data_IF_478487632915
#
_entry.id   IF_478487632915
#
_cell.length_a   1.000
_cell.length_b   1.000
_cell.length_c   1.000
_cell.angle_alpha   90.00
_cell.angle_beta   90.00
_cell.angle_gamma   90.00
#
_symmetry.space_group_name_H-M   'P 1'
#
loop_
_entity.id
_entity.type
_entity.pdbx_description
1 polymer ?
#
# COMPACT_ATOMS: atom_id res chain seq x y z
N UNK A 1 -17.46 4.92 -2.96
CA UNK A 1 -15.70 4.77 -2.13
C UNK A 1 -15.18 4.68 -3.53
N UNK A 2 -15.13 3.64 -4.50
CA UNK A 2 -14.52 3.82 -5.61
C UNK A 2 -13.61 5.04 -6.36
N UNK A 3 -14.80 5.92 -6.81
CA UNK A 3 -15.18 7.45 -7.20
C UNK A 3 -14.40 7.76 -6.34
N UNK A 4 -14.49 8.19 -5.54
CA UNK A 4 -13.76 8.62 -4.11
C UNK A 4 -12.35 9.22 -4.22
N UNK A 5 -11.92 7.79 -4.05
CA UNK A 5 -10.46 7.22 -4.45
C UNK A 5 -10.23 7.84 -5.93
N UNK A 6 -10.29 7.76 -6.99
CA UNK A 6 -10.36 8.07 -7.92
C UNK A 6 -10.04 9.82 -7.70
N UNK A 7 -11.20 10.08 -7.24
CA UNK A 7 -10.95 12.03 -7.70
C UNK A 7 -9.67 12.56 -6.82
N UNK A 8 -9.68 11.96 -5.07
CA UNK A 8 -8.38 11.70 -4.40
C UNK A 8 -7.00 11.65 -5.06
N UNK A 9 -6.83 10.76 -6.13
CA UNK A 9 -6.00 10.66 -7.10
C UNK A 9 -5.53 11.75 -7.76
N UNK A 10 -6.55 12.59 -8.54
CA UNK A 10 -6.38 13.08 -9.48
C UNK A 10 -6.58 14.99 -9.27
N UNK A 11 -7.76 15.00 -8.29
CA UNK A 11 -8.27 16.02 -8.79
C UNK A 11 -8.25 16.87 -7.31
N UNK A 12 -8.23 16.65 -5.98
CA UNK A 12 -8.88 17.56 -5.13
C UNK A 12 -8.36 16.46 -3.39
N UNK A 13 -6.77 15.85 -3.30
CA UNK A 13 -6.61 15.32 -1.89
C UNK A 13 -6.96 15.68 -0.55
N UNK A 14 -6.73 17.55 -0.61
CA UNK A 14 -7.28 17.72 0.20
C UNK A 14 -8.60 17.92 1.08
N UNK A 15 -9.62 18.34 0.09
CA UNK A 15 -10.65 18.03 0.24
C UNK A 15 -11.33 16.24 0.46
N UNK A 16 -10.99 15.21 0.52
CA UNK A 16 -11.49 14.25 1.17
C UNK A 16 -10.62 13.49 2.16
N UNK A 17 -9.25 14.29 2.59
CA UNK A 17 -8.74 13.65 3.95
C UNK A 17 -9.01 13.99 5.44
N UNK A 18 -10.40 14.30 5.42
CA UNK A 18 -10.84 14.45 6.92
C UNK A 18 -11.98 13.14 6.54
N UNK A 19 -12.82 12.78 5.27
CA UNK A 19 -13.42 11.61 5.25
C UNK A 19 -12.71 10.30 5.29
N UNK A 20 -11.29 10.20 4.63
CA UNK A 20 -10.53 9.52 4.57
C UNK A 20 -10.09 8.91 5.66
N UNK A 21 -9.42 10.10 6.73
CA UNK A 21 -9.31 9.64 8.07
C UNK A 21 -10.77 9.28 8.88
N UNK A 22 -11.85 9.78 8.96
CA UNK A 22 -12.85 8.87 9.62
C UNK A 22 -13.39 7.57 9.32
N UNK A 23 -13.07 7.09 8.00
CA UNK A 23 -12.83 5.98 7.61
C UNK A 23 -11.77 4.85 7.95
N UNK A 24 -11.03 5.34 8.08
CA UNK A 24 -9.58 4.88 8.73
C UNK A 24 -10.01 4.20 10.15
N UNK A 25 -10.55 5.55 11.09
CA UNK A 25 -10.82 5.11 11.92
C UNK A 25 -12.19 4.28 12.58
N UNK A 26 -13.12 4.18 12.00
CA UNK A 26 -14.37 3.17 11.94
C UNK A 26 -14.00 2.13 11.21
N UNK A 27 -13.01 1.87 10.60
CA UNK A 27 -12.52 0.65 9.86
C UNK A 27 -11.53 -0.10 10.34
N UNK A 28 -11.00 0.73 11.64
CA UNK A 28 -9.55 -0.29 12.58
C UNK A 28 -10.41 -1.08 13.82
N UNK A 29 -10.91 -2.10 12.79
CA UNK A 29 -10.76 -3.29 14.06
C UNK A 29 -10.14 -3.87 14.41
N UNK A 30 -8.51 -3.64 13.62
CA UNK A 30 -7.64 -4.34 13.77
C UNK A 30 -6.88 -3.67 15.15
N UNK A 31 -6.11 -4.84 16.30
CA UNK A 31 -5.12 -4.28 17.34
C UNK A 31 -3.90 -4.80 17.07
N UNK A 32 -2.94 -3.64 16.56
CA UNK A 32 -1.85 -3.73 15.95
C UNK A 32 -0.97 -4.11 16.32
N UNK A 33 -1.00 -4.22 18.14
CA UNK A 33 0.63 -4.10 19.30
C UNK A 33 1.35 -5.23 18.55
N UNK A 34 1.11 -5.77 17.36
CA UNK A 34 2.03 -6.75 17.13
C UNK A 34 3.16 -6.45 16.02
N UNK A 35 2.92 -5.48 15.32
CA UNK A 35 3.60 -5.18 14.22
C UNK A 35 4.51 -4.21 14.43
N UNK A 36 5.97 -4.24 13.96
CA UNK A 36 7.29 -3.32 14.00
C UNK A 36 6.90 -2.15 13.36
N UNK A 37 6.21 -1.94 12.55
CA UNK A 37 6.38 -0.80 11.17
C UNK A 37 5.04 -1.35 10.27
N UNK A 38 4.73 0.42 9.97
CA UNK A 38 3.86 0.66 8.77
C UNK A 38 5.09 0.48 7.27
N UNK A 39 4.24 -0.14 6.79
CA UNK A 39 5.47 0.08 5.51
C UNK A 39 3.99 0.68 3.91
N UNK A 40 4.20 1.65 3.58
CA UNK A 40 3.19 2.01 2.50
C UNK A 40 3.63 1.51 1.11
N UNK A 41 3.08 1.03 0.35
CA UNK A 41 3.06 0.51 -0.54
C UNK A 41 3.56 1.51 -1.79
N UNK A 42 5.00 1.64 -2.43
CA UNK A 42 5.53 2.45 -3.19
C UNK A 42 4.99 2.32 -4.28
N UNK A 43 4.67 3.62 -5.01
CA UNK A 43 4.81 4.16 -6.46
C UNK A 43 5.69 3.79 -7.05
N UNK A 44 5.97 4.22 -8.42
CA UNK A 44 7.15 4.27 -9.50
C UNK A 44 7.64 5.75 -9.12
N UNK A 45 8.80 6.59 -9.56
CA UNK A 45 9.47 6.95 -9.20
C UNK A 45 8.19 8.09 -10.13
N UNK A 46 8.28 7.91 -11.98
CA UNK A 46 7.28 8.21 -12.14
C UNK A 46 6.06 8.69 -11.86
N UNK A 47 5.21 7.72 -11.40
CA UNK A 47 4.12 7.82 -11.34
C UNK A 47 3.69 8.95 -9.98
N UNK A 48 4.64 8.53 -8.99
CA UNK A 48 5.40 9.63 -8.30
C UNK A 48 4.56 11.22 -8.24
N UNK A 49 5.83 11.22 -9.42
CA UNK A 49 5.88 12.71 -10.18
C UNK A 49 5.05 13.17 -10.48
N UNK A 50 4.34 12.22 -11.90
CA UNK A 50 2.75 12.71 -12.20
C UNK A 50 1.47 12.82 -11.19
N UNK A 51 1.84 12.59 -10.13
CA UNK A 51 0.47 12.14 -8.92
C UNK A 51 0.82 13.60 -8.15
N UNK A 52 2.39 13.70 -7.76
CA UNK A 52 2.81 15.42 -7.06
C UNK A 52 2.89 14.15 -5.59
N UNK A 53 2.37 12.67 -5.04
CA UNK A 53 2.36 12.30 -4.11
C UNK A 53 1.71 11.24 -4.15
N UNK A 54 2.12 9.96 -2.83
CA UNK A 54 1.71 8.71 -2.85
C UNK A 54 0.55 8.66 -1.59
N UNK A 55 -1.07 7.86 -2.54
CA UNK A 55 -1.54 7.71 -1.37
C UNK A 55 -1.98 7.02 -0.43
N UNK A 56 -0.59 5.26 -0.44
CA UNK A 56 -0.41 4.80 0.52
C UNK A 56 0.68 5.38 1.34
N UNK A 57 1.19 6.72 1.21
CA UNK A 57 1.60 7.18 2.38
C UNK A 57 1.11 8.32 3.45
N UNK A 58 -0.31 8.96 2.74
CA UNK A 58 -1.06 9.14 3.61
C UNK A 58 -1.76 8.77 4.62
N UNK A 59 -2.32 7.54 3.82
CA UNK A 59 -2.81 6.58 4.54
C UNK A 59 -2.03 5.86 5.48
N UNK A 60 -0.98 5.76 5.54
CA UNK A 60 -0.13 5.09 6.68
C UNK A 60 0.15 6.27 7.53
N UNK A 61 0.11 7.68 7.33
CA UNK A 61 0.50 8.77 8.24
C UNK A 61 -0.80 8.70 9.23
N UNK A 62 -2.08 8.42 8.79
CA UNK A 62 -3.66 8.28 9.12
C UNK A 62 -3.35 6.96 10.24
N UNK A 63 -2.72 5.96 9.57
CA UNK A 63 -2.85 4.79 10.77
C UNK A 63 -1.76 4.54 11.51
N UNK A 64 -0.17 5.14 11.16
CA UNK A 64 0.43 5.21 12.15
C UNK A 64 0.28 5.91 13.23
N UNK A 65 -0.52 7.15 13.58
CA UNK A 65 -1.51 8.24 14.28
C UNK A 65 -2.05 7.11 15.18
N UNK A 66 -2.74 6.58 14.79
CA UNK A 66 -4.14 5.73 15.28
C UNK A 66 -3.71 4.78 15.38
N UNK A 67 -2.95 4.02 15.30
CA UNK A 67 -2.08 2.75 15.75
C UNK A 67 -1.04 2.99 16.60
N UNK A 68 -0.26 3.92 16.69
CA UNK A 68 0.91 4.26 17.53
C UNK A 68 2.04 3.65 16.67
N UNK A 69 1.95 3.77 15.48
CA UNK A 69 3.21 2.76 14.86
C UNK A 69 4.05 3.48 13.96
N UNK A 70 5.55 3.29 13.98
CA UNK A 70 6.63 3.58 13.03
C UNK A 70 6.14 3.50 11.94
N UNK A 71 6.64 4.70 10.65
CA UNK A 71 5.83 4.50 9.12
C UNK A 71 7.26 4.08 8.65
N UNK A 72 8.03 3.20 7.47
CA UNK A 72 9.07 3.09 6.94
C UNK A 72 9.17 3.10 5.57
N UNK A 73 9.31 4.16 5.34
CA UNK A 73 8.35 4.47 3.91
C UNK A 73 9.70 4.10 2.77
N UNK A 74 11.13 4.13 3.40
CA UNK A 74 12.19 3.88 2.61
C UNK A 74 12.39 2.40 2.29
N UNK A 75 11.94 1.30 3.32
CA UNK A 75 11.68 -0.03 3.72
C UNK A 75 11.71 -0.86 1.93
N UNK A 76 11.16 -0.09 1.66
CA UNK A 76 10.29 -1.19 0.20
C UNK A 76 10.39 -0.09 -1.07
N UNK A 77 11.40 -0.26 -2.18
CA UNK A 77 10.92 0.53 -2.84
C UNK A 77 10.25 -0.44 -4.73
N UNK A 78 10.47 0.65 -5.41
CA UNK A 78 9.25 0.25 -6.35
C UNK A 78 10.54 0.26 -7.66
N UNK A 79 11.21 -0.45 -8.29
CA UNK A 79 12.36 -0.73 -9.16
C UNK A 79 11.34 -0.94 -10.86
N UNK A 80 10.06 -1.18 -10.79
CA UNK A 80 10.25 -1.25 -12.28
C UNK A 80 8.86 -0.52 -12.55
N UNK A 81 8.91 0.10 -13.48
CA UNK A 81 7.82 0.65 -14.02
C UNK A 81 6.69 -0.64 -14.19
N UNK A 82 5.61 -0.43 -13.92
CA UNK A 82 4.31 -1.01 -14.54
C UNK A 82 3.25 0.00 -14.80
N UNK A 83 2.89 -0.29 -16.02
CA UNK A 83 1.26 0.34 -16.70
C UNK A 83 0.15 0.19 -15.56
N UNK A 84 -0.57 0.92 -15.15
CA UNK A 84 -1.41 0.25 -14.94
C UNK A 84 -2.63 -0.31 -16.07
N UNK A 85 -2.35 -1.12 -16.34
CA UNK A 85 -3.89 -1.43 -17.24
C UNK A 85 -4.58 -2.20 -16.57
N UNK A 86 -5.91 -1.55 -16.33
CA UNK A 86 -7.18 -1.53 -15.93
C UNK A 86 -7.41 -3.17 -16.70
N UNK A 87 -7.83 -3.16 -18.01
CA UNK A 87 -8.31 -4.29 -18.66
C UNK A 87 -7.60 -5.87 -18.58
N UNK A 88 -6.10 -5.47 -17.96
CA UNK A 88 -5.65 -6.91 -18.13
C UNK A 88 -6.43 -8.12 -16.98
N UNK A 89 -6.41 -9.38 -17.33
CA UNK A 89 -6.84 -10.38 -16.74
C UNK A 89 -5.83 -10.71 -15.35
N UNK A 90 -6.48 -10.89 -14.25
CA UNK A 90 -5.54 -11.41 -13.01
C UNK A 90 -4.36 -12.59 -13.52
N UNK A 91 -4.31 -12.96 -14.18
CA UNK A 91 -3.41 -13.97 -14.26
C UNK A 91 -2.12 -13.06 -14.89
N UNK A 92 -2.15 -12.05 -16.18
CA UNK A 92 -1.37 -11.20 -16.06
C UNK A 92 -0.83 -10.21 -15.91
N UNK A 93 -2.13 -9.34 -14.74
CA UNK A 93 -1.54 -8.37 -13.33
C UNK A 93 -0.53 -9.41 -12.37
N UNK A 94 -0.85 -10.21 -12.53
CA UNK A 94 0.54 -11.08 -11.60
C UNK A 94 1.56 -11.23 -11.84
N UNK A 95 1.84 -11.31 -13.54
CA UNK A 95 3.30 -11.38 -13.91
C UNK A 95 3.51 -10.20 -14.30
N UNK A 96 3.15 -9.32 -14.28
CA UNK A 96 3.47 -7.94 -14.76
C UNK A 96 4.09 -6.68 -13.82
N UNK A 97 3.55 -7.31 -12.03
CA UNK A 97 4.18 -6.55 -10.94
C UNK A 97 5.49 -7.84 -10.26
N UNK A 98 5.66 -8.91 -10.47
CA UNK A 98 6.62 -9.69 -10.06
C UNK A 98 8.12 -8.99 -10.27
N UNK A 99 8.91 -9.02 -9.28
CA UNK A 99 9.73 -8.54 -9.09
C UNK A 99 9.90 -6.77 -9.30
N UNK A 100 8.65 -5.92 -9.42
CA UNK A 100 8.78 -5.23 -9.35
C UNK A 100 9.03 -4.40 -8.08
N UNK A 101 9.14 -5.28 -7.19
CA UNK A 101 9.34 -4.50 -5.76
C UNK A 101 10.75 -4.54 -5.17
N UNK A 102 12.14 -4.08 -4.58
CA UNK A 102 12.95 -4.38 -3.96
C UNK A 102 13.03 -3.58 -2.67
N UNK A 103 13.86 -4.64 -1.51
CA UNK A 103 14.13 -4.38 -0.18
C UNK A 103 14.74 -4.92 0.28
N UNK A 104 15.75 -3.86 0.77
CA UNK A 104 17.64 -4.25 1.12
C UNK A 104 17.50 -5.62 2.27
N UNK A 105 18.57 -6.94 1.93
CA UNK A 105 18.53 -7.71 2.48
C UNK A 105 18.54 -7.76 4.08
N UNK A 106 18.30 -8.58 4.92
CA UNK A 106 18.98 -8.37 6.50
C UNK A 106 18.08 -7.75 7.31
N UNK A 107 16.84 -7.03 6.74
CA UNK A 107 16.03 -6.74 7.56
C UNK A 107 15.33 -7.30 8.59
N UNK A 108 15.24 -6.96 10.03
CA UNK A 108 14.34 -8.00 11.12
C UNK A 108 13.44 -8.98 11.00
N UNK A 109 13.62 -10.11 11.69
CA UNK A 109 12.78 -10.74 11.11
C UNK A 109 11.10 -10.36 12.42
N UNK A 110 10.93 -9.08 12.10
CA UNK A 110 9.17 -8.48 12.93
C UNK A 110 7.88 -8.70 11.75
N UNK A 111 6.84 -8.84 12.17
CA UNK A 111 5.52 -8.64 11.52
C UNK A 111 5.53 -7.36 10.64
N UNK A 112 5.04 -7.05 9.69
CA UNK A 112 4.83 -5.66 9.12
C UNK A 112 3.31 -5.33 8.55
N UNK A 113 3.16 -4.16 8.64
CA UNK A 113 1.74 -4.38 7.59
C UNK A 113 2.01 -3.62 7.00
N UNK A 114 1.65 -3.89 5.04
CA UNK A 114 1.75 -3.17 4.35
C UNK A 114 0.63 -2.30 4.29
N UNK A 115 0.56 -0.89 3.77
CA UNK A 115 -0.73 -0.41 3.54
C UNK A 115 -0.81 0.61 1.70
N UNK A 116 -2.13 0.32 1.50
CA UNK A 116 -2.47 0.22 0.07
C UNK A 116 -3.41 0.94 0.20
N UNK A 117 -3.99 2.03 -0.42
CA UNK A 117 -5.51 2.52 -1.17
C UNK A 117 -6.70 1.76 -1.28
N UNK A 118 -6.27 0.68 -2.24
CA UNK A 118 -7.70 -0.25 -3.17
C UNK A 118 -6.67 -1.60 -3.25
N UNK A 119 -7.21 -2.42 -2.78
CA UNK A 119 -6.80 -4.37 -2.86
C UNK A 119 -7.66 -4.41 -4.11
N UNK A 120 -7.61 -4.50 -5.41
CA UNK A 120 -7.76 -5.36 -6.56
C UNK A 120 -7.99 -6.79 -6.52
N UNK A 121 -6.84 -7.16 -7.46
CA UNK A 121 -6.73 -8.76 -7.44
C UNK A 121 -5.51 -9.21 -6.30
N UNK A 122 -4.84 -7.79 -5.89
CA UNK A 122 -3.88 -7.93 -4.43
C UNK A 122 -2.45 -8.65 -4.96
N UNK A 123 -2.08 -8.18 -6.30
CA UNK A 123 -1.27 -8.31 -7.18
C UNK A 123 -0.30 -7.71 -6.15
N UNK A 124 -0.24 -6.43 -6.32
CA UNK A 124 0.79 -5.35 -6.30
C UNK A 124 1.05 -5.73 -4.79
N UNK A 125 0.23 -6.31 -3.38
CA UNK A 125 0.27 -6.14 -2.06
C UNK A 125 1.39 -7.67 -2.37
N UNK A 126 0.74 -8.27 -2.92
CA UNK A 126 1.77 -9.99 -2.96
C UNK A 126 2.91 -10.19 -3.07
N UNK A 127 3.46 -9.28 -4.31
CA UNK A 127 4.89 -8.99 -4.68
C UNK A 127 5.47 -7.86 -3.72
N UNK A 128 4.67 -7.02 -3.52
CA UNK A 128 5.70 -6.09 -2.26
C UNK A 128 6.06 -7.28 -0.49
N UNK A 129 5.42 -7.75 -0.26
CA UNK A 129 5.27 -8.75 0.59
C UNK A 129 5.83 -10.13 0.18
N UNK A 130 5.70 -9.97 -1.05
CA UNK A 130 7.15 -11.08 -1.26
C UNK A 130 8.52 -10.45 -1.25
N UNK A 131 8.59 -9.60 -1.82
CA UNK A 131 9.86 -8.66 -1.51
C UNK A 131 10.17 -8.55 0.27
N UNK A 132 9.41 -8.44 0.93
CA UNK A 132 9.23 -8.11 2.10
C UNK A 132 9.83 -9.39 3.07
N UNK A 133 9.10 -10.40 2.46
CA UNK A 133 9.25 -11.92 2.98
C UNK A 133 11.12 -12.28 2.12
N UNK A 134 11.57 -11.94 1.76
CA UNK A 134 12.49 -12.54 0.63
C UNK A 134 13.72 -12.04 1.53
N UNK A 135 13.47 -10.20 1.93
CA UNK A 135 14.56 -9.96 2.83
C UNK A 135 14.42 -10.07 4.27
N UNK A 136 13.73 -10.81 4.84
CA UNK A 136 13.95 -11.20 5.86
C UNK A 136 12.75 -11.10 7.22
N UNK A 137 11.67 -10.53 6.45
CA UNK A 137 10.40 -10.43 7.12
C UNK A 137 9.83 -11.51 7.96
N UNK A 138 9.42 -11.96 8.85
CA UNK A 138 8.45 -13.25 9.52
C UNK A 138 7.09 -13.13 8.78
N UNK A 139 6.14 -11.86 9.27
CA UNK A 139 5.35 -12.15 8.59
C UNK A 139 4.68 -10.29 7.66
N UNK A 140 3.85 -10.59 7.06
CA UNK A 140 3.58 -9.27 5.85
C UNK A 140 2.07 -9.56 5.84
N UNK A 141 1.44 -8.43 6.68
CA UNK A 141 -0.43 -8.08 6.74
C UNK A 141 -0.50 -7.65 5.45
N UNK A 142 -1.48 -7.37 5.08
CA UNK A 142 -2.01 -5.97 4.20
C UNK A 142 -3.45 -4.86 4.96
N UNK A 143 -3.33 -4.21 4.94
CA UNK A 143 -4.35 -3.10 5.13
C UNK A 143 -4.22 -2.29 4.04
N UNK A 144 -5.76 -2.14 3.62
CA UNK A 144 -6.30 -1.01 2.66
C UNK A 144 -7.62 -0.42 3.02
N UNK A 145 -7.98 0.91 2.00
CA UNK A 145 -8.79 1.11 2.52
C UNK A 145 -10.12 0.71 2.22
N UNK A 146 -9.69 0.27 1.07
CA UNK A 146 -10.85 -0.59 0.18
C UNK A 146 -11.03 -1.77 -0.85
N UNK A 147 -11.77 -2.82 -0.74
CA UNK A 147 -11.57 -3.69 -2.05
C UNK A 147 -12.33 -3.99 -3.42
N UNK A 148 -11.97 -4.09 -3.82
CA UNK A 148 -12.79 -4.14 -5.24
C UNK A 148 -13.08 -6.15 -4.98
N UNK A 149 -14.52 -5.74 -4.85
CA UNK A 149 -14.90 -7.64 -4.91
C UNK A 149 -14.92 -7.67 -6.06
N UNK A 150 -14.55 -8.96 -6.95
CA UNK A 150 -15.16 -9.62 -7.84
C UNK A 150 -16.43 -9.74 -8.32
N UNK A 151 -16.85 -9.30 -9.56
CA UNK A 151 -18.34 -9.26 -9.93
C UNK A 151 -18.12 -10.72 -10.68
#
# INVERSE_FOLDING_TARGET
>A
MREIIHRYKYDQHEFFEPFLRQCCRQGAALRPTTYAALIPIPLHPTKERDRGFNQANRLAEFFGELFELPIKTNLLKRVRFTETQTHLPRTQRLRNVKGSFHCPTGISRNRFLLVDDVMTTGATASAAAHALRKSGARQVDVLTLTRALPF
#
